data_IF_988417421529
#
_entry.id   IF_988417421529
#
_cell.length_a   1.000
_cell.length_b   1.000
_cell.length_c   1.000
_cell.angle_alpha   90.00
_cell.angle_beta   90.00
_cell.angle_gamma   90.00
#
_symmetry.space_group_name_H-M   'P 1'
#
loop_
_entity.id
_entity.type
_entity.pdbx_description
1 polymer ?
#
# COMPACT_ATOMS: atom_id res chain seq x y z
N UNK A 1 -5.67 -1.20 12.92
CA UNK A 1 -5.08 0.28 13.68
C UNK A 1 -3.43 0.62 13.15
N UNK A 2 -3.14 1.58 12.76
CA UNK A 2 -1.30 1.90 12.32
C UNK A 2 -1.12 3.32 13.76
N UNK A 3 -0.03 2.95 14.30
CA UNK A 3 0.73 4.03 15.41
C UNK A 3 2.06 4.29 14.63
N UNK A 4 2.96 5.54 14.82
CA UNK A 4 3.54 5.74 14.32
C UNK A 4 4.02 6.55 15.60
N UNK A 5 5.20 6.85 16.30
CA UNK A 5 5.21 7.43 17.15
C UNK A 5 7.07 8.21 16.99
N UNK A 6 7.22 8.81 17.09
CA UNK A 6 8.22 9.47 16.88
C UNK A 6 9.67 8.96 16.07
N UNK A 7 9.24 9.14 15.14
CA UNK A 7 10.02 7.96 13.82
C UNK A 7 10.70 9.03 13.18
N UNK A 8 12.15 8.67 13.15
CA UNK A 8 13.17 9.68 12.75
C UNK A 8 13.69 8.56 12.02
N UNK A 9 14.57 9.38 10.44
CA UNK A 9 15.19 8.44 9.37
C UNK A 9 16.01 9.13 9.29
N UNK A 10 17.21 8.50 9.23
CA UNK A 10 18.79 9.13 8.90
C UNK A 10 19.07 8.24 7.14
N UNK A 11 19.40 8.77 6.96
CA UNK A 11 20.17 8.40 5.53
C UNK A 11 21.19 9.77 5.13
N UNK A 12 22.39 8.47 5.30
CA UNK A 12 23.95 8.62 4.90
C UNK A 12 24.67 10.65 5.72
N UNK A 13 23.86 10.10 7.06
CA UNK A 13 24.18 11.45 7.73
C UNK A 13 23.18 12.92 7.65
N UNK A 14 21.98 12.52 6.45
CA UNK A 14 21.36 13.65 6.54
C UNK A 14 19.99 12.93 7.20
N UNK A 15 19.09 13.81 8.18
CA UNK A 15 17.70 13.87 8.70
C UNK A 15 16.60 13.53 7.52
N UNK A 16 15.77 12.72 7.09
CA UNK A 16 14.73 12.61 5.98
C UNK A 16 13.69 12.92 6.56
N UNK A 17 13.27 12.24 7.83
CA UNK A 17 11.88 12.60 8.91
C UNK A 17 12.64 12.39 10.11
N UNK A 18 11.78 13.22 11.06
CA UNK A 18 12.32 13.80 12.27
C UNK A 18 10.95 14.09 13.06
N UNK A 19 11.13 13.25 14.04
CA UNK A 19 10.29 12.93 15.46
C UNK A 19 8.59 12.97 14.75
N UNK A 20 8.23 12.17 13.41
CA UNK A 20 7.37 11.94 12.70
C UNK A 20 6.44 11.26 13.69
N UNK A 21 5.26 11.25 13.55
CA UNK A 21 4.30 11.15 14.48
C UNK A 21 2.61 10.70 12.83
N UNK A 22 2.09 9.39 13.34
CA UNK A 22 1.26 9.16 12.44
C UNK A 22 0.06 8.11 13.10
N UNK A 23 -1.18 8.43 13.46
CA UNK A 23 -2.13 7.25 13.39
C UNK A 23 -3.05 7.21 12.44
N UNK A 24 -3.37 5.81 12.41
CA UNK A 24 -4.90 5.48 11.07
C UNK A 24 -5.25 4.24 11.74
N UNK A 25 -6.76 4.87 12.01
CA UNK A 25 -7.86 3.99 12.10
C UNK A 25 -8.43 3.24 11.16
N UNK A 26 -9.08 1.86 11.87
CA UNK A 26 -8.94 0.39 11.15
C UNK A 26 -10.36 0.94 10.11
N UNK A 27 -10.13 0.65 8.67
CA UNK A 27 -10.79 0.84 7.70
C UNK A 27 -10.22 2.29 7.02
N UNK A 28 -9.68 3.61 7.48
CA UNK A 28 -9.44 5.08 7.24
C UNK A 28 -8.38 4.47 6.04
N UNK A 29 -8.75 5.62 5.26
CA UNK A 29 -7.81 5.49 3.95
C UNK A 29 -7.31 6.96 4.39
N UNK A 30 -5.94 6.87 4.77
CA UNK A 30 -4.96 8.42 4.58
C UNK A 30 -3.91 8.29 3.82
N UNK A 31 -4.08 9.69 2.74
CA UNK A 31 -3.16 10.10 1.75
C UNK A 31 -1.77 10.79 2.78
N UNK A 32 -0.59 10.90 2.34
CA UNK A 32 0.49 11.12 2.67
C UNK A 32 0.92 11.84 1.39
N UNK A 33 1.09 13.32 1.39
CA UNK A 33 1.28 14.63 0.27
C UNK A 33 2.64 15.24 0.75
N UNK A 34 3.32 15.72 -0.33
CA UNK A 34 4.53 16.32 -0.59
C UNK A 34 5.52 16.40 -1.20
N UNK A 35 6.52 17.20 -1.38
CA UNK A 35 7.15 17.18 -2.55
C UNK A 35 8.13 15.78 -2.64
N UNK A 36 8.63 15.67 -3.70
CA UNK A 36 9.86 14.29 -3.69
C UNK A 36 10.86 14.52 -2.86
N UNK A 37 11.32 13.31 -2.46
CA UNK A 37 12.42 13.33 -1.65
C UNK A 37 11.90 13.84 0.01
N UNK A 38 10.71 13.96 -0.01
CA UNK A 38 10.28 14.25 1.21
C UNK A 38 10.08 13.50 2.41
N UNK A 39 10.55 12.16 2.11
CA UNK A 39 10.82 10.52 3.06
C UNK A 39 9.49 9.92 3.32
N UNK A 40 8.23 10.17 2.14
CA UNK A 40 7.12 9.59 1.97
C UNK A 40 7.09 8.00 1.50
N UNK A 41 7.53 7.37 0.78
CA UNK A 41 7.92 6.30 0.47
C UNK A 41 9.37 5.65 1.50
N UNK A 42 9.86 5.87 2.16
CA UNK A 42 10.80 5.83 3.04
C UNK A 42 10.09 5.57 4.11
N UNK A 43 8.77 6.29 4.91
CA UNK A 43 7.97 6.33 5.67
C UNK A 43 7.23 4.91 5.47
N UNK A 44 6.81 4.84 4.34
CA UNK A 44 6.02 3.40 3.81
C UNK A 44 7.02 2.08 3.67
N UNK A 45 8.14 2.06 3.80
CA UNK A 45 8.89 1.44 3.33
C UNK A 45 9.51 0.51 5.12
N UNK A 46 9.71 2.41 6.24
CA UNK A 46 9.63 1.61 7.40
C UNK A 46 8.29 0.81 8.06
N UNK A 47 7.21 1.38 7.40
CA UNK A 47 6.02 0.62 7.71
C UNK A 47 5.97 -0.85 7.63
N UNK A 48 6.35 -0.86 6.38
CA UNK A 48 6.35 -2.13 5.75
C UNK A 48 7.36 -3.68 6.77
N UNK A 49 8.43 -2.65 7.00
CA UNK A 49 9.56 -3.47 8.06
C UNK A 49 11.01 -3.70 6.98
N UNK A 50 10.74 -3.07 5.43
CA UNK A 50 11.64 -2.83 4.52
C UNK A 50 12.51 -1.80 5.18
N UNK A 51 12.68 -1.12 6.25
CA UNK A 51 13.35 0.15 6.02
C UNK A 51 13.73 0.08 8.05
N UNK A 52 14.73 0.78 8.64
CA UNK A 52 14.42 0.66 10.40
C UNK A 52 14.52 2.03 9.96
N UNK A 53 13.99 2.48 11.34
CA UNK A 53 13.92 3.88 11.26
C UNK A 53 14.64 4.14 12.44
N UNK A 54 16.03 4.93 12.53
CA UNK A 54 16.63 5.28 13.49
C UNK A 54 16.38 5.73 15.24
N UNK A 55 15.35 6.21 15.19
CA UNK A 55 14.17 6.06 16.27
C UNK A 55 12.81 6.37 16.44
N UNK A 56 12.16 5.76 17.42
CA UNK A 56 10.39 6.06 17.31
C UNK A 56 10.16 4.28 16.87
N UNK A 57 8.78 3.94 17.01
CA UNK A 57 8.46 3.02 17.40
C UNK A 57 6.88 2.89 16.27
N UNK A 58 6.75 1.37 15.43
CA UNK A 58 6.00 1.13 14.61
C UNK A 58 4.88 0.31 15.55
N UNK A 59 3.86 0.39 15.66
CA UNK A 59 2.51 -0.54 16.04
C UNK A 59 1.38 -0.54 15.05
N UNK A 60 1.17 -1.99 14.64
CA UNK A 60 0.16 -2.46 13.90
C UNK A 60 -1.00 -3.58 14.36
N UNK A 61 -1.97 -3.33 14.73
CA UNK A 61 -2.88 -4.09 15.13
C UNK A 61 -2.78 -3.95 16.83
N UNK A 62 -2.10 -3.27 17.62
CA UNK A 62 -1.60 -2.75 19.32
C UNK A 62 -0.09 -3.99 19.05
N UNK A 63 -0.13 -4.55 18.27
CA UNK A 63 1.87 -5.39 18.24
C UNK A 63 2.59 -4.16 17.99
N UNK A 64 3.64 -4.38 18.99
CA UNK A 64 4.93 -3.56 18.22
C UNK A 64 5.73 -4.17 17.41
N UNK A 65 6.23 -3.67 16.12
CA UNK A 65 6.88 -4.31 14.93
C UNK A 65 8.45 -3.93 14.96
N UNK A 66 8.99 -3.39 15.72
CA UNK A 66 10.46 -3.43 16.12
C UNK A 66 11.14 -4.96 16.12
N UNK A 67 11.54 -5.13 15.30
CA UNK A 67 12.55 -6.66 15.20
C UNK A 67 11.20 -7.33 14.40
N UNK A 68 10.09 -7.39 14.01
CA UNK A 68 9.00 -7.94 13.22
C UNK A 68 10.08 -8.40 11.69
N UNK A 69 10.61 -9.18 11.13
CA UNK A 69 10.47 -9.03 9.92
C UNK A 69 9.45 -8.78 9.24
N UNK A 70 9.10 -8.11 8.11
CA UNK A 70 8.17 -8.14 6.85
C UNK A 70 7.29 -8.67 6.62
N UNK A 71 7.37 -9.98 6.54
CA UNK A 71 6.81 -11.26 6.05
C UNK A 71 5.90 -11.62 7.02
N UNK A 72 5.99 -11.07 8.21
CA UNK A 72 5.21 -11.67 9.37
C UNK A 72 4.16 -10.19 10.40
N UNK A 73 4.47 -9.10 9.29
CA UNK A 73 3.15 -7.75 10.06
C UNK A 73 2.46 -7.41 9.19
N UNK A 74 2.27 -8.62 8.27
CA UNK A 74 0.58 -9.18 7.50
C UNK A 74 0.68 -7.35 6.82
N UNK A 75 1.14 -6.38 5.84
CA UNK A 75 0.77 -5.36 5.44
C UNK A 75 1.40 -5.88 3.86
N UNK A 76 0.53 -5.30 3.19
CA UNK A 76 0.71 -5.26 1.49
C UNK A 76 1.17 -3.96 1.59
N UNK A 77 2.06 -3.97 0.38
CA UNK A 77 2.89 -3.11 -0.47
C UNK A 77 2.13 -3.18 -1.61
N UNK A 78 2.41 -2.15 -2.56
CA UNK A 78 2.06 -1.74 -4.02
C UNK A 78 3.03 -0.50 -4.29
N UNK A 79 4.04 -0.97 -5.14
CA UNK A 79 5.07 -0.07 -5.13
C UNK A 79 4.83 0.58 -6.60
N UNK A 80 5.40 1.91 -6.97
CA UNK A 80 5.36 2.64 -8.32
C UNK A 80 5.45 2.18 -9.54
N UNK A 81 6.04 0.86 -9.44
CA UNK A 81 6.90 0.39 -10.60
C UNK A 81 5.81 -1.00 -10.69
N UNK A 82 5.15 -1.06 -10.21
CA UNK A 82 3.62 -2.35 -9.78
C UNK A 82 5.11 -3.80 -9.35
N UNK A 83 6.09 -3.99 -9.37
CA UNK A 83 6.87 -5.02 -9.91
C UNK A 83 5.94 -6.71 -9.92
N UNK A 84 5.49 -7.02 -10.36
CA UNK A 84 4.74 -8.12 -10.86
C UNK A 84 5.74 -8.76 -11.43
N UNK A 85 5.80 -10.11 -11.02
CA UNK A 85 6.60 -11.50 -11.33
C UNK A 85 6.48 -11.88 -12.56
N UNK A 86 7.59 -11.32 -13.95
CA UNK A 86 7.32 -11.46 -15.21
C UNK A 86 7.21 -12.89 -15.95
N UNK A 87 7.67 -13.90 -14.67
CA UNK A 87 7.68 -15.55 -14.94
C UNK A 87 6.40 -16.23 -15.06
N UNK A 88 5.14 -15.23 -13.88
CA UNK A 88 4.29 -16.01 -13.89
C UNK A 88 2.77 -15.28 -14.44
N UNK A 89 1.87 -16.11 -14.39
CA UNK A 89 0.50 -15.82 -14.99
C UNK A 89 0.31 -14.30 -13.71
N UNK A 90 -1.08 -13.74 -14.22
CA UNK A 90 -1.51 -13.21 -13.71
C UNK A 90 -2.32 -13.80 -12.64
N UNK A 91 -2.83 -14.94 -12.80
CA UNK A 91 -3.27 -15.73 -11.38
C UNK A 91 -2.40 -15.89 -10.57
N UNK A 92 -1.22 -16.64 -10.99
CA UNK A 92 0.38 -17.06 -10.22
C UNK A 92 0.08 -15.57 -9.55
N UNK A 93 0.46 -14.23 -9.83
CA UNK A 93 0.74 -13.34 -9.35
C UNK A 93 -0.08 -12.69 -8.20
N UNK A 94 -1.22 -12.95 -8.11
CA UNK A 94 -2.48 -12.63 -7.16
C UNK A 94 -2.15 -13.70 -6.29
N UNK A 95 -1.93 -14.88 -6.87
CA UNK A 95 -1.97 -15.96 -5.71
C UNK A 95 -0.86 -16.23 -4.76
N UNK A 96 0.04 -15.33 -5.39
CA UNK A 96 1.72 -15.73 -4.01
C UNK A 96 1.32 -15.46 -3.04
N UNK A 97 1.21 -14.31 -2.36
CA UNK A 97 0.85 -14.05 -1.22
C UNK A 97 0.14 -15.42 -0.31
N UNK A 98 -1.11 -15.75 -0.97
CA UNK A 98 -1.58 -17.01 -0.37
C UNK A 98 -0.81 -18.25 -0.46
N UNK A 99 -0.17 -18.61 -1.18
CA UNK A 99 1.09 -19.68 -1.75
C UNK A 99 1.82 -19.87 -0.49
N UNK A 100 2.53 -18.64 -0.26
CA UNK A 100 3.43 -18.02 1.32
C UNK A 100 2.45 -18.30 2.62
N UNK A 101 1.48 -17.82 2.66
CA UNK A 101 0.66 -18.33 3.78
C UNK A 101 0.08 -19.85 3.76
N UNK A 102 0.39 -20.50 2.59
CA UNK A 102 0.29 -22.05 2.71
C UNK A 102 -1.29 -22.57 2.85
N UNK A 103 -2.14 -21.26 1.92
CA UNK A 103 -3.65 -21.38 1.99
C UNK A 103 -4.00 -22.40 1.17
N UNK A 104 -4.44 -23.06 1.20
CA UNK A 104 -5.17 -24.90 0.16
C UNK A 104 -5.48 -24.53 -1.08
N UNK A 105 -4.89 -24.86 -2.39
CA UNK A 105 -5.29 -24.79 -3.56
C UNK A 105 -6.57 -24.00 -3.86
N UNK A 106 -7.50 -25.21 -3.23
CA UNK A 106 -8.97 -24.87 -3.51
C UNK A 106 -9.70 -23.48 -3.16
N UNK A 107 -8.75 -22.54 -1.78
CA UNK A 107 -8.91 -21.58 -1.11
C UNK A 107 -8.42 -20.68 -2.25
N UNK A 108 -7.33 -20.87 -2.41
CA UNK A 108 -6.20 -19.82 -3.59
C UNK A 108 -7.52 -20.05 -5.05
N UNK A 109 -7.63 -20.53 -5.50
CA UNK A 109 -8.84 -20.49 -6.46
C UNK A 109 -9.89 -19.80 -6.41
N UNK A 110 -10.15 -19.94 -5.77
CA UNK A 110 -11.71 -19.13 -5.14
C UNK A 110 -11.56 -17.14 -4.67
N UNK A 111 -10.29 -17.35 -3.96
CA UNK A 111 -9.89 -16.10 -3.80
C UNK A 111 -9.46 -14.69 -4.35
N UNK A 112 -8.59 -15.74 -5.97
CA UNK A 112 -8.23 -15.08 -6.78
C UNK A 112 -9.15 -14.86 -7.50
N UNK A 113 -10.01 -15.79 -7.95
CA UNK A 113 -11.49 -15.79 -8.61
C UNK A 113 -12.16 -14.59 -8.14
N UNK A 114 -12.49 -14.53 -7.47
CA UNK A 114 -13.27 -13.48 -6.34
C UNK A 114 -12.76 -11.90 -7.04
N UNK A 115 -11.02 -11.83 -6.56
CA UNK A 115 -10.20 -10.87 -6.57
C UNK A 115 -10.24 -10.42 -7.96
N UNK A 116 -10.04 -11.75 -9.34
CA UNK A 116 -10.21 -10.50 -10.99
C UNK A 116 -11.74 -10.41 -11.12
N UNK A 117 -12.87 -10.69 -10.79
CA UNK A 117 -14.33 -10.41 -10.61
C UNK A 117 -14.29 -8.91 -10.25
N UNK A 118 -13.49 -8.95 -8.93
CA UNK A 118 -13.90 -7.75 -8.57
C UNK A 118 -13.22 -6.30 -8.92
N UNK A 119 -11.92 -6.74 -9.80
CA UNK A 119 -11.36 -5.32 -10.69
C UNK A 119 -11.40 -5.73 -12.57
N UNK A 120 -12.43 -6.90 -12.64
CA UNK A 120 -12.95 -6.77 -13.75
C UNK A 120 -11.83 -7.41 -14.83
N UNK A 121 -11.41 -8.75 -14.33
CA UNK A 121 -10.17 -9.32 -15.56
C UNK A 121 -10.20 -10.91 -15.15
N UNK A 122 -11.45 -11.17 -14.95
CA UNK A 122 -11.53 -12.72 -15.51
C UNK A 122 -11.05 -13.57 -16.43
N UNK A 123 -10.94 -12.90 -17.62
CA UNK A 123 -10.69 -13.44 -18.74
C UNK A 123 -9.14 -13.30 -18.90
N UNK A 124 -8.88 -12.55 -18.22
CA UNK A 124 -6.77 -12.43 -18.21
C UNK A 124 -5.74 -13.56 -17.22
N UNK A 125 -6.56 -14.09 -16.06
CA UNK A 125 -6.13 -15.07 -15.11
C UNK A 125 -5.04 -16.08 -16.00
N UNK A 126 -5.00 -16.41 -16.99
CA UNK A 126 -4.06 -17.31 -18.00
C UNK A 126 -2.82 -16.64 -18.51
N UNK A 127 -3.34 -15.07 -18.52
CA UNK A 127 -2.03 -14.01 -19.39
C UNK A 127 -1.02 -13.95 -18.66
N UNK A 128 0.30 -13.92 -19.16
CA UNK A 128 1.55 -13.45 -19.12
C UNK A 128 1.15 -11.69 -18.66
N UNK A 129 1.93 -11.62 -17.71
CA UNK A 129 1.90 -10.34 -17.02
C UNK A 129 2.64 -9.30 -17.83
N UNK A 130 3.74 -9.63 -19.08
CA UNK A 130 4.80 -8.76 -19.75
C UNK A 130 3.45 -8.21 -21.32
N UNK A 131 2.28 -8.96 -21.62
CA UNK A 131 1.10 -8.54 -22.15
C UNK A 131 0.26 -7.54 -21.95
N UNK A 132 0.40 -7.27 -20.35
CA UNK A 132 -0.80 -6.67 -19.55
C UNK A 132 -0.75 -4.59 -20.37
N UNK A 133 -1.58 -4.52 -20.22
CA UNK A 133 -1.46 -2.27 -20.66
C UNK A 133 -0.92 -2.04 -19.15
N UNK A 134 -0.99 -0.54 -19.02
CA UNK A 134 -0.09 -0.45 -17.53
C UNK A 134 -0.96 -0.37 -17.07
N UNK A 135 -2.39 -0.05 -16.91
CA UNK A 135 -3.74 0.19 -16.18
C UNK A 135 -3.74 -0.96 -15.68
N UNK A 136 -3.63 -2.39 -16.48
CA UNK A 136 -3.73 -3.58 -16.12
C UNK A 136 -3.05 -4.30 -15.13
N UNK A 137 -1.61 -3.57 -15.66
CA UNK A 137 -0.58 -4.28 -14.19
C UNK A 137 -0.51 -3.69 -12.93
N UNK A 138 -1.48 -2.52 -12.82
CA UNK A 138 -1.75 -1.66 -11.57
C UNK A 138 -2.77 -2.59 -10.98
N UNK A 139 -4.26 -2.56 -11.76
CA UNK A 139 -4.86 -3.46 -11.27
C UNK A 139 -4.68 -4.66 -10.28
N UNK A 140 -3.31 -5.38 -11.19
CA UNK A 140 -3.17 -7.05 -10.98
C UNK A 140 -2.12 -6.52 -9.55
N UNK A 141 -1.32 -5.48 -9.75
CA UNK A 141 -0.58 -5.13 -8.22
C UNK A 141 -0.99 -5.18 -6.83
N UNK A 142 -2.50 -4.28 -7.15
CA UNK A 142 -3.23 -4.38 -5.76
C UNK A 142 -3.83 -5.45 -5.77
N UNK A 143 -4.39 -5.89 -6.56
CA UNK A 143 -5.18 -7.29 -6.34
C UNK A 143 -4.27 -8.49 -5.98
N UNK A 144 -3.08 -8.57 -5.84
CA UNK A 144 -1.85 -9.24 -5.89
C UNK A 144 -1.62 -8.66 -4.42
N UNK A 145 -2.04 -7.69 -3.34
CA UNK A 145 -1.23 -6.91 -1.96
C UNK A 145 -2.54 -7.15 -1.51
N UNK A 146 -3.49 -7.01 -2.19
CA UNK A 146 -5.31 -7.50 -1.32
C UNK A 146 -5.40 -8.84 -0.99
N UNK A 147 -4.93 -9.82 -1.91
CA UNK A 147 -6.02 -10.71 -1.91
C UNK A 147 -5.70 -11.78 -0.67
N UNK A 148 -5.03 -11.44 -0.08
CA UNK A 148 -4.15 -12.37 1.63
C UNK A 148 -4.79 -11.57 2.55
N UNK A 149 -5.73 -10.21 2.57
CA UNK A 149 -6.40 -9.79 3.60
C UNK A 149 -5.75 -9.31 4.27
N UNK A 150 -4.59 -8.19 4.25
CA UNK A 150 -3.62 -7.68 4.72
C UNK A 150 -4.50 -6.53 6.14
N UNK A 151 -3.94 -6.23 6.80
CA UNK A 151 -4.27 -5.31 8.44
C UNK A 151 -3.98 -4.10 7.97
N UNK A 152 -2.88 -4.17 6.88
CA UNK A 152 -2.77 -2.42 6.34
C UNK A 152 -2.40 -2.40 4.71
N UNK A 153 -3.21 -1.80 4.02
CA UNK A 153 -2.33 -2.02 2.31
C UNK A 153 -1.91 -0.24 2.10
N UNK A 154 -0.31 -0.71 2.01
CA UNK A 154 0.62 0.44 1.89
C UNK A 154 0.89 0.56 0.18
N UNK A 155 0.78 1.79 -0.50
CA UNK A 155 0.31 2.43 -1.75
C UNK A 155 1.07 3.40 -1.86
N UNK A 156 2.54 3.29 -3.21
CA UNK A 156 3.77 4.15 -3.55
C UNK A 156 3.21 4.84 -4.80
N UNK A 157 2.83 6.03 -5.15
CA UNK A 157 2.45 6.85 -5.96
C UNK A 157 1.64 5.10 -7.03
N UNK A 158 0.42 5.04 -6.44
CA UNK A 158 -0.13 3.61 -7.87
C UNK A 158 -0.51 3.51 -9.01
N UNK A 159 -0.58 5.09 -8.91
CA UNK A 159 -1.06 5.36 -10.27
C UNK A 159 -0.23 6.66 -11.10
N UNK A 160 1.02 6.71 -10.81
CA UNK A 160 1.76 7.68 -12.05
C UNK A 160 1.87 7.08 -13.44
N UNK A 161 2.36 7.62 -13.93
CA UNK A 161 2.48 7.51 -15.46
C UNK A 161 1.43 7.09 -16.36
N UNK A 162 0.15 7.07 -15.86
CA UNK A 162 -1.04 6.46 -16.88
C UNK A 162 -1.70 8.23 -17.55
N UNK A 163 -2.31 7.99 -18.33
CA UNK A 163 -2.99 9.21 -19.40
C UNK A 163 -4.13 9.55 -18.61
N UNK A 164 -4.90 10.48 -18.25
CA UNK A 164 -5.74 11.18 -17.59
C UNK A 164 -6.94 10.33 -17.20
N UNK A 165 -7.59 9.90 -18.56
CA UNK A 165 -8.41 9.27 -18.43
C UNK A 165 -8.65 8.00 -17.70
N UNK A 166 -7.38 7.33 -18.03
CA UNK A 166 -7.35 5.90 -17.47
C UNK A 166 -7.05 5.98 -15.77
N UNK A 167 -6.20 7.37 -15.67
CA UNK A 167 -6.30 7.49 -14.00
C UNK A 167 -7.17 7.70 -13.25
N UNK A 168 -8.21 8.60 -13.69
CA UNK A 168 -9.43 8.56 -12.82
C UNK A 168 -10.29 7.71 -12.34
N UNK A 169 -10.49 6.60 -13.66
CA UNK A 169 -11.25 5.27 -14.04
C UNK A 169 -10.38 4.57 -12.68
N UNK A 170 -9.25 4.28 -12.77
CA UNK A 170 -8.57 3.80 -11.98
C UNK A 170 -8.69 3.90 -10.26
N UNK A 171 -8.72 5.68 -10.42
CA UNK A 171 -8.61 5.40 -8.81
C UNK A 171 -10.07 5.68 -8.15
N UNK A 172 -10.86 5.71 -9.34
CA UNK A 172 -12.18 5.41 -8.60
C UNK A 172 -12.66 3.83 -8.74
N UNK A 173 -12.35 2.79 -9.40
CA UNK A 173 -12.51 1.68 -8.97
C UNK A 173 -12.15 1.41 -8.17
N UNK A 174 -10.35 2.11 -7.67
CA UNK A 174 -9.27 1.31 -6.46
C UNK A 174 -10.45 1.93 -5.17
N UNK A 175 -10.75 2.89 -5.06
CA UNK A 175 -11.60 4.01 -4.14
C UNK A 175 -12.74 3.23 -3.67
N UNK A 176 -13.72 2.39 -4.62
CA UNK A 176 -14.95 1.80 -4.62
C UNK A 176 -14.35 0.35 -3.90
N UNK A 177 -13.36 -0.14 -4.61
CA UNK A 177 -12.44 -1.60 -3.88
C UNK A 177 -12.42 -1.52 -2.59
N UNK A 178 -11.49 -0.34 -2.23
CA UNK A 178 -10.71 -0.18 -0.45
C UNK A 178 -12.04 -0.30 -0.32
N UNK A 179 -12.87 0.78 -0.16
CA UNK A 179 -13.89 0.86 0.67
C UNK A 179 -14.91 0.31 0.74
N UNK A 180 -15.42 -0.79 0.29
CA UNK A 180 -15.76 -2.14 -0.11
C UNK A 180 -15.65 -3.38 0.78
N UNK A 181 -14.26 -3.51 1.02
CA UNK A 181 -13.51 -4.19 1.51
C UNK A 181 -13.00 -3.71 3.44
N UNK A 182 -13.61 -1.90 3.35
CA UNK A 182 -13.08 -1.86 4.69
C UNK A 182 -11.67 -1.55 5.08
N UNK A 183 -10.64 -1.70 3.70
CA UNK A 183 -9.09 -1.87 3.79
C UNK A 183 -8.62 -0.46 4.66
N UNK A 184 -7.57 -0.83 5.53
CA UNK A 184 -6.97 0.82 6.17
C UNK A 184 -6.06 0.54 5.02
N UNK A 185 -5.70 2.23 4.66
CA UNK A 185 -4.55 2.52 3.62
C UNK A 185 -3.98 3.63 3.93
N UNK A 186 -2.44 3.30 3.93
CA UNK A 186 -1.56 4.54 3.85
C UNK A 186 -1.38 4.43 2.34
N UNK A 187 -1.64 5.87 1.77
CA UNK A 187 -1.31 5.96 0.38
C UNK A 187 -0.72 7.35 0.18
N UNK A 188 0.20 6.90 -0.11
CA UNK A 188 1.44 8.00 -1.24
C UNK A 188 1.35 8.73 -2.41
N UNK A 189 1.21 9.86 -2.04
CA UNK A 189 0.76 10.26 -3.89
C UNK A 189 1.96 12.22 -3.77
N UNK A 190 2.09 12.64 -5.11
CA UNK A 190 2.65 13.85 -5.08
C UNK A 190 1.04 14.73 -5.79
N UNK A 191 0.43 13.89 -6.05
CA UNK A 191 -1.04 14.90 -6.58
C UNK A 191 -2.24 15.29 -5.27
N UNK A 192 -2.45 16.17 -5.09
CA UNK A 192 -3.55 16.56 -4.15
C UNK A 192 -4.81 16.00 -4.59
N UNK A 193 -5.30 16.28 -5.64
CA UNK A 193 -6.64 15.73 -6.11
C UNK A 193 -6.77 14.21 -6.46
N UNK A 194 -5.73 13.25 -6.42
CA UNK A 194 -5.74 12.13 -6.34
C UNK A 194 -6.05 12.15 -4.63
N UNK A 195 -5.19 12.65 -3.85
CA UNK A 195 -5.39 12.12 -2.38
C UNK A 195 -6.93 12.76 -2.22
N UNK A 196 -7.56 13.83 -2.39
CA UNK A 196 -8.62 14.12 -1.84
C UNK A 196 -9.70 13.24 -2.58
N UNK A 197 -9.54 12.80 -3.58
CA UNK A 197 -10.76 11.60 -3.66
C UNK A 197 -10.66 10.41 -3.21
N UNK A 198 -9.50 9.98 -2.94
CA UNK A 198 -9.05 8.72 -2.58
C UNK A 198 -9.70 8.98 -0.80
N UNK A 199 -9.14 9.56 0.00
CA UNK A 199 -8.88 9.54 0.93
C UNK A 199 -9.81 10.02 1.43
N UNK A 200 -10.11 9.55 3.48
CA UNK A 200 -11.16 10.06 4.21
C UNK A 200 -10.11 11.39 5.05
N UNK A 201 -8.68 11.44 4.82
CA UNK A 201 -7.90 12.34 5.45
C UNK A 201 -6.52 12.43 4.26
N UNK A 202 -6.17 13.54 4.10
CA UNK A 202 -5.12 13.75 3.77
C UNK A 202 -3.80 14.84 4.65
N UNK A 203 -2.85 13.99 4.58
CA UNK A 203 -2.01 14.82 5.54
C UNK A 203 -0.44 15.17 4.83
N UNK A 204 0.08 16.24 4.88
CA UNK A 204 1.25 16.39 4.57
C UNK A 204 2.69 15.80 4.90
N UNK A 205 3.16 14.90 4.88
CA UNK A 205 4.46 14.49 5.48
C UNK A 205 5.26 15.48 5.98
N UNK A 206 5.91 17.00 5.39
CA UNK A 206 6.17 17.89 6.50
C UNK A 206 5.86 18.30 7.43
N UNK A 207 4.42 18.27 8.20
CA UNK A 207 3.52 18.48 9.45
C UNK A 207 3.88 17.04 10.49
N UNK A 208 4.49 16.18 9.34
CA UNK A 208 4.20 14.87 10.88
C UNK A 208 5.16 14.67 12.12
N UNK A 209 6.58 15.75 12.08
CA UNK A 209 7.35 15.96 13.17
C UNK A 209 7.28 17.28 13.32
N UNK A 210 6.06 18.12 13.31
CA UNK A 210 5.77 19.36 13.94
C UNK A 210 4.59 19.27 15.04
N UNK A 211 5.08 18.70 16.32
CA UNK A 211 4.50 18.80 17.45
C UNK A 211 2.85 18.83 17.73
N UNK A 212 2.71 17.74 18.28
CA UNK A 212 1.14 18.01 19.02
C UNK A 212 0.00 17.96 18.33
N UNK A 213 -0.24 16.97 17.82
CA UNK A 213 -1.39 16.58 17.13
C UNK A 213 -1.91 15.59 18.41
N UNK A 214 -2.25 16.16 19.41
CA UNK A 214 -2.91 15.37 20.47
C UNK A 214 -3.72 14.30 20.05
N UNK A 215 -3.65 13.34 19.78
CA UNK A 215 -4.15 12.03 19.99
C UNK A 215 -5.95 12.62 20.91
N UNK A 216 -7.21 12.36 20.57
CA UNK A 216 -7.97 12.42 20.54
C UNK A 216 -8.68 11.41 20.13
#
# INVERSE_FOLDING_TARGET
MLALTDITIDYEGRTILDNACLSVSRGEIVSLVGPSGSGKTTLLRVIAGLELPSRGTVVIDNKLMTGIPTHKRDVGLVFQDNQLFPHLSVFDNIAYSLRIKRVSKALQIEKVNEMLTLIGMEDLARRDVGQLSGGEAKRIAVARALVADPFILLLDEPLTGLDAELHDRLLDDMGALLRARQTTVVHVTHDHNEAAQLSDRVVDVRTLGQSGVQLQ
#
